data_IF_124701428652
#
_entry.id   IF_124701428652
#
_cell.length_a   1.000
_cell.length_b   1.000
_cell.length_c   1.000
_cell.angle_alpha   90.00
_cell.angle_beta   90.00
_cell.angle_gamma   90.00
#
_symmetry.space_group_name_H-M   'P 1'
#
loop_
_entity.id
_entity.type
_entity.pdbx_description
1 polymer ?
#
# COMPACT_ATOMS: atom_id res chain seq x y z
N UNK A 1 49.12 -48.25 44.31
CA UNK A 1 48.29 -48.63 45.49
C UNK A 1 47.59 -47.09 46.13
N UNK A 2 46.54 -47.60 46.04
CA UNK A 2 45.65 -46.36 46.71
C UNK A 2 45.77 -44.79 46.03
N UNK A 3 44.43 -44.89 44.51
CA UNK A 3 43.50 -44.75 45.52
C UNK A 3 42.89 -43.14 46.05
N UNK A 4 42.03 -42.55 45.40
CA UNK A 4 41.15 -41.39 45.47
C UNK A 4 40.33 -40.74 44.48
N UNK A 5 39.32 -41.21 44.45
CA UNK A 5 37.94 -40.74 44.21
C UNK A 5 37.95 -38.85 43.66
N UNK A 6 36.83 -38.87 42.83
CA UNK A 6 35.51 -38.25 42.85
C UNK A 6 35.81 -36.87 42.98
N UNK A 7 35.80 -35.63 42.02
CA UNK A 7 34.58 -34.84 41.31
C UNK A 7 33.96 -34.33 40.07
N UNK A 8 32.88 -35.11 39.76
CA UNK A 8 32.78 -34.46 38.31
C UNK A 8 31.64 -33.28 38.71
N UNK A 9 32.26 -31.95 37.53
CA UNK A 9 31.38 -31.00 37.63
C UNK A 9 30.78 -30.76 36.77
N UNK A 10 29.70 -31.11 36.37
CA UNK A 10 29.02 -30.89 35.56
C UNK A 10 28.68 -29.72 35.59
N UNK A 11 29.27 -28.74 34.21
CA UNK A 11 28.62 -27.42 34.34
C UNK A 11 27.44 -27.77 33.81
N UNK A 12 26.10 -27.40 34.16
CA UNK A 12 24.75 -27.06 33.09
C UNK A 12 24.75 -25.46 32.94
N UNK A 13 25.18 -25.32 31.80
CA UNK A 13 25.37 -23.28 30.97
C UNK A 13 23.65 -23.77 31.08
N UNK A 14 23.05 -23.19 32.05
CA UNK A 14 21.41 -22.42 31.63
C UNK A 14 21.64 -20.63 30.76
N UNK A 15 21.46 -21.26 29.53
CA UNK A 15 20.99 -20.76 28.75
C UNK A 15 19.84 -19.80 29.16
N UNK A 16 19.44 -18.77 29.97
CA UNK A 16 18.76 -17.82 30.14
C UNK A 16 18.78 -17.04 28.64
N UNK A 17 17.53 -17.91 27.73
CA UNK A 17 17.33 -17.02 26.38
C UNK A 17 16.27 -15.56 26.96
N UNK A 18 16.88 -15.10 26.59
CA UNK A 18 16.42 -13.54 26.68
C UNK A 18 16.47 -13.47 25.30
N UNK A 19 15.38 -13.57 24.53
CA UNK A 19 14.78 -12.55 23.16
C UNK A 19 14.39 -11.61 24.03
N UNK A 20 15.21 -10.24 23.61
CA UNK A 20 14.76 -9.21 23.79
C UNK A 20 13.50 -9.38 22.83
N UNK A 21 12.39 -9.07 23.51
CA UNK A 21 10.94 -8.86 22.66
C UNK A 21 11.07 -7.31 22.09
N UNK A 22 12.12 -7.01 21.13
CA UNK A 22 12.21 -5.65 20.18
C UNK A 22 10.96 -5.53 19.54
N UNK A 23 10.22 -4.96 20.36
CA UNK A 23 8.81 -3.97 19.86
C UNK A 23 9.40 -2.88 19.19
N UNK A 24 9.75 -3.00 17.81
CA UNK A 24 9.89 -1.78 17.29
C UNK A 24 9.36 -0.68 17.95
N UNK A 25 10.28 -0.21 18.30
CA UNK A 25 9.81 1.19 19.10
C UNK A 25 9.24 2.29 18.22
N UNK A 26 8.06 2.62 18.54
CA UNK A 26 7.45 3.04 17.47
C UNK A 26 8.05 5.29 18.11
N UNK A 27 9.08 5.57 16.84
CA UNK A 27 9.34 7.01 16.66
C UNK A 27 8.38 7.59 16.24
N UNK A 28 7.74 8.92 16.68
CA UNK A 28 6.81 9.34 16.31
C UNK A 28 7.69 10.01 15.08
N UNK A 29 8.62 10.78 15.01
CA UNK A 29 9.77 11.37 13.75
C UNK A 29 9.36 10.96 12.74
N UNK A 30 10.44 9.47 13.03
CA UNK A 30 10.71 8.51 11.49
C UNK A 30 8.99 8.16 11.17
N UNK A 31 8.19 8.30 12.10
CA UNK A 31 6.87 7.47 11.25
C UNK A 31 6.33 8.52 10.18
N UNK A 32 6.04 9.74 10.85
CA UNK A 32 6.15 11.14 9.93
C UNK A 32 6.65 11.28 8.52
N UNK A 33 7.89 11.32 8.97
CA UNK A 33 8.81 11.32 7.61
C UNK A 33 8.91 9.89 6.72
N UNK A 34 8.76 8.63 7.25
CA UNK A 34 8.08 7.27 7.13
C UNK A 34 7.15 7.68 5.78
N UNK A 35 5.97 8.25 6.49
CA UNK A 35 4.16 8.34 5.99
C UNK A 35 4.88 9.73 4.32
N UNK A 36 5.27 10.30 4.48
CA UNK A 36 5.51 11.83 4.04
C UNK A 36 6.67 10.83 2.49
N UNK A 37 7.27 10.05 3.01
CA UNK A 37 8.37 9.28 1.80
C UNK A 37 7.72 8.52 1.46
N UNK A 38 6.21 7.90 1.93
CA UNK A 38 5.90 6.91 1.32
C UNK A 38 4.26 7.84 -0.12
N UNK A 39 3.93 8.54 0.68
CA UNK A 39 3.27 9.81 -0.52
C UNK A 39 3.60 10.10 -1.66
N UNK A 40 5.28 10.36 -1.01
CA UNK A 40 6.30 11.05 -2.38
C UNK A 40 6.30 9.87 -3.39
N UNK A 41 6.13 8.67 -3.13
CA UNK A 41 6.78 7.60 -3.87
C UNK A 41 4.82 6.77 -4.15
N UNK A 42 4.11 7.13 -3.62
CA UNK A 42 2.91 6.79 -4.62
C UNK A 42 2.57 8.16 -5.57
N UNK A 43 2.90 9.37 -5.45
CA UNK A 43 3.01 10.57 -6.61
C UNK A 43 3.89 10.01 -7.50
N UNK A 44 5.08 9.85 -7.47
CA UNK A 44 5.61 8.82 -8.36
C UNK A 44 5.33 8.20 -8.88
N UNK A 45 4.51 7.36 -8.58
CA UNK A 45 3.75 6.44 -9.35
C UNK A 45 2.63 6.36 -9.98
N UNK A 46 2.05 7.91 -9.63
CA UNK A 46 0.78 8.52 -10.69
C UNK A 46 1.56 9.36 -11.81
N UNK A 47 2.92 9.59 -11.59
CA UNK A 47 3.73 10.29 -12.56
C UNK A 47 4.17 9.19 -14.23
N UNK A 48 4.52 8.14 -12.72
CA UNK A 48 4.99 6.92 -14.01
C UNK A 48 4.33 6.16 -14.80
N UNK A 49 2.40 6.11 -14.42
CA UNK A 49 1.42 6.03 -14.98
C UNK A 49 0.55 6.69 -16.01
N UNK A 50 0.75 8.22 -15.43
CA UNK A 50 0.55 9.34 -16.55
C UNK A 50 1.77 8.92 -18.11
N UNK A 51 2.84 8.54 -17.61
CA UNK A 51 3.87 8.54 -18.67
C UNK A 51 4.07 7.43 -19.57
N UNK A 52 3.17 6.10 -18.96
CA UNK A 52 3.21 5.31 -19.31
C UNK A 52 4.42 4.17 -19.34
N UNK A 53 5.02 4.70 -18.32
CA UNK A 53 6.58 3.74 -18.22
C UNK A 53 6.73 2.63 -17.42
N UNK A 54 6.14 1.77 -17.69
CA UNK A 54 5.84 0.30 -17.34
C UNK A 54 7.03 0.38 -16.60
N UNK A 55 8.85 0.38 -17.15
CA UNK A 55 9.55 -0.41 -16.75
C UNK A 55 9.91 0.14 -14.80
N UNK A 56 9.28 1.91 -14.90
CA UNK A 56 9.92 2.85 -13.64
C UNK A 56 8.29 2.00 -12.72
N UNK A 57 7.11 1.94 -13.56
CA UNK A 57 6.12 1.16 -12.28
C UNK A 57 6.72 0.15 -11.79
N UNK A 58 7.29 -0.62 -12.46
CA UNK A 58 7.11 -2.00 -12.11
C UNK A 58 8.76 -2.18 -11.15
N UNK A 59 9.72 -1.27 -10.97
CA UNK A 59 10.67 -0.89 -10.50
C UNK A 59 9.71 -0.40 -8.66
N UNK A 60 8.87 0.00 -8.73
CA UNK A 60 8.36 0.46 -7.76
C UNK A 60 7.64 -0.79 -6.31
N UNK A 61 7.11 -2.07 -7.31
CA UNK A 61 6.37 -3.29 -6.33
C UNK A 61 7.78 -4.08 -6.01
N UNK A 62 7.67 -4.78 -5.14
CA UNK A 62 8.45 -5.49 -4.36
C UNK A 62 7.85 -7.30 -5.23
N UNK A 63 8.92 -7.87 -5.68
CA UNK A 63 8.40 -9.10 -6.94
C UNK A 63 7.55 -10.07 -6.19
N UNK A 64 7.66 -9.93 -4.82
CA UNK A 64 6.40 -10.51 -3.88
C UNK A 64 4.97 -9.41 -3.77
N UNK A 65 4.74 -8.23 -4.63
CA UNK A 65 3.47 -8.17 -4.11
C UNK A 65 2.70 -8.72 -4.47
N UNK A 66 1.34 -8.43 -3.46
CA UNK A 66 0.28 -8.93 -3.90
C UNK A 66 -0.94 -7.58 -4.11
N UNK A 67 -2.03 -8.11 -5.12
CA UNK A 67 -2.66 -7.20 -5.83
C UNK A 67 -4.57 -7.11 -5.57
N UNK A 68 -4.96 -6.86 -4.93
CA UNK A 68 -6.66 -7.30 -5.18
C UNK A 68 -7.23 -6.41 -5.77
N UNK A 69 -7.90 -5.84 -7.14
CA UNK A 69 -7.97 -5.42 -7.99
C UNK A 69 -9.66 -4.95 -7.72
N UNK A 70 -10.01 -3.68 -8.29
CA UNK A 70 -11.49 -2.90 -8.40
C UNK A 70 -12.22 -4.23 -9.36
N UNK A 71 -11.93 -5.33 -9.94
CA UNK A 71 -13.26 -5.88 -10.38
C UNK A 71 -13.14 -7.51 -9.45
N UNK A 72 -14.61 -7.55 -9.79
CA UNK A 72 -14.96 -8.41 -8.86
C UNK A 72 -14.02 -10.02 -9.75
N UNK A 73 -13.06 -10.42 -9.20
CA UNK A 73 -12.29 -11.91 -9.30
C UNK A 73 -12.39 -13.10 -8.08
N UNK A 74 -13.65 -13.08 -7.42
CA UNK A 74 -13.61 -14.17 -6.75
C UNK A 74 -12.28 -13.96 -5.51
N UNK A 75 -12.36 -12.81 -4.63
CA UNK A 75 -12.18 -12.40 -3.78
C UNK A 75 -10.41 -13.09 -4.15
N UNK A 76 -9.86 -12.99 -4.88
CA UNK A 76 -8.38 -13.69 -4.71
C UNK A 76 -7.19 -12.43 -4.89
N UNK A 77 -6.14 -12.80 -4.15
CA UNK A 77 -4.59 -11.86 -4.33
C UNK A 77 -4.55 -12.26 -6.17
N UNK A 78 -3.79 -11.24 -6.23
CA UNK A 78 -3.30 -11.34 -7.80
C UNK A 78 -1.59 -10.73 -7.34
N UNK A 79 -0.59 -11.61 -8.58
CA UNK A 79 0.41 -11.34 -8.53
C UNK A 79 1.38 -10.12 -9.92
N UNK A 80 2.21 -9.89 -9.19
CA UNK A 80 2.61 -8.86 -10.29
C UNK A 80 2.60 -8.82 -11.43
N UNK A 81 2.36 -9.84 -11.95
CA UNK A 81 2.63 -9.81 -13.91
C UNK A 81 0.95 -9.52 -13.86
N UNK A 82 -0.17 -10.35 -13.41
CA UNK A 82 -1.65 -9.93 -13.46
C UNK A 82 -1.86 -8.26 -13.37
N UNK A 83 -1.19 -7.81 -12.55
CA UNK A 83 -1.72 -6.11 -12.09
C UNK A 83 -0.53 -6.01 -13.05
N UNK A 84 0.46 -5.57 -13.28
CA UNK A 84 1.29 -5.24 -14.66
C UNK A 84 0.30 -5.33 -16.30
N UNK A 85 -0.40 -6.31 -16.52
CA UNK A 85 -1.26 -6.99 -17.20
C UNK A 85 -2.48 -5.80 -17.51
N UNK A 86 -2.81 -5.59 -16.45
CA UNK A 86 -3.96 -4.65 -16.33
C UNK A 86 -3.67 -3.28 -16.63
N UNK A 87 -2.74 -2.94 -15.74
CA UNK A 87 -2.20 -1.44 -16.28
C UNK A 87 -1.45 -1.66 -18.10
N UNK A 88 -1.13 -2.60 -18.67
CA UNK A 88 -0.66 -2.00 -19.71
C UNK A 88 -2.52 -2.05 -21.00
N UNK A 89 -3.22 -2.79 -20.21
CA UNK A 89 -4.52 -2.45 -20.79
C UNK A 89 -5.45 -0.78 -20.73
N UNK A 90 -5.21 -0.72 -19.40
CA UNK A 90 -5.70 0.74 -19.23
C UNK A 90 -4.47 1.96 -20.23
N UNK A 91 -3.63 1.97 -20.49
CA UNK A 91 -2.40 2.64 -21.31
C UNK A 91 -3.14 2.56 -22.74
N UNK A 92 -3.57 0.84 -23.43
CA UNK A 92 -3.94 0.78 -24.32
C UNK A 92 -5.19 1.58 -24.70
N UNK A 93 -6.20 1.65 -24.35
CA UNK A 93 -7.74 1.89 -24.09
C UNK A 93 -7.81 3.22 -23.51
N UNK A 94 -6.77 3.80 -22.99
CA UNK A 94 -6.80 5.33 -22.58
C UNK A 94 -5.78 6.10 -22.13
N UNK A 95 -5.99 7.43 -22.81
CA UNK A 95 -4.60 8.41 -23.08
C UNK A 95 -5.22 9.58 -22.14
N UNK A 96 -3.76 10.29 -21.63
CA UNK A 96 -4.05 11.38 -20.77
C UNK A 96 -4.21 11.38 -19.36
N UNK A 97 -4.00 9.72 -18.78
CA UNK A 97 -4.02 9.28 -18.08
C UNK A 97 -3.67 10.36 -17.00
N UNK A 98 -4.61 10.63 -15.74
CA UNK A 98 -3.82 11.65 -14.77
C UNK A 98 -4.46 11.21 -12.99
N UNK A 99 -3.80 11.70 -12.09
CA UNK A 99 -4.49 11.03 -10.72
C UNK A 99 -4.50 12.85 -10.04
N UNK A 100 -5.45 13.22 -9.20
CA UNK A 100 -5.94 14.06 -8.37
C UNK A 100 -6.21 13.54 -7.20
N UNK A 101 -5.15 14.22 -6.12
CA UNK A 101 -5.28 13.15 -4.52
C UNK A 101 -6.39 14.04 -4.28
N UNK A 102 -7.16 13.32 -3.22
CA UNK A 102 -8.38 14.51 -2.47
C UNK A 102 -9.45 14.36 -3.00
N UNK A 103 -10.36 14.41 -2.13
CA UNK A 103 -12.30 14.43 -2.55
C UNK A 103 -12.71 15.41 -2.54
N UNK A 104 -13.27 16.12 -3.51
CA UNK A 104 -14.09 17.27 -3.58
C UNK A 104 -15.59 16.95 -3.08
N UNK A 105 -15.78 17.39 -1.10
CA UNK A 105 -17.20 17.06 -0.71
C UNK A 105 -18.21 18.20 -1.17
N UNK A 106 -19.21 18.38 -1.30
CA UNK A 106 -20.18 19.75 -0.96
C UNK A 106 -20.28 20.61 -0.30
N UNK A 107 -20.30 21.69 -0.48
CA UNK A 107 -20.23 23.35 -0.07
C UNK A 107 -18.48 23.45 -0.05
N UNK A 108 -18.22 23.55 -1.03
CA UNK A 108 -16.31 23.97 -1.00
C UNK A 108 -15.86 23.07 -0.02
N UNK A 109 -15.96 21.88 -0.12
CA UNK A 109 -14.90 21.67 1.35
C UNK A 109 -14.05 20.29 0.58
N UNK A 110 -12.92 20.06 0.77
CA UNK A 110 -12.19 18.52 0.32
C UNK A 110 -11.70 18.18 1.51
N UNK A 111 -11.36 16.71 1.53
CA UNK A 111 -11.08 15.78 2.47
C UNK A 111 -9.18 15.63 1.62
N UNK A 112 -8.57 15.85 2.30
CA UNK A 112 -6.88 15.31 2.03
C UNK A 112 -7.06 13.46 1.06
N UNK A 113 -6.25 13.82 0.49
CA UNK A 113 -5.70 12.28 -0.35
C UNK A 113 -5.35 11.23 0.23
N UNK A 114 -4.21 11.66 1.28
CA UNK A 114 -3.20 10.86 2.11
C UNK A 114 -3.56 10.78 3.60
N UNK A 115 -3.94 9.23 4.08
CA UNK A 115 -3.76 9.19 5.50
C UNK A 115 -2.69 7.34 5.93
N UNK A 116 -2.13 8.02 7.34
CA UNK A 116 -1.27 6.82 7.62
C UNK A 116 -2.38 6.11 8.70
N UNK A 117 -2.77 5.17 9.08
CA UNK A 117 -3.19 4.58 10.20
C UNK A 117 -4.49 5.20 10.09
N UNK A 118 -4.76 4.71 11.62
CA UNK A 118 -6.10 5.13 11.56
C UNK A 118 -5.86 5.62 13.03
N UNK A 119 -6.21 6.77 13.70
CA UNK A 119 -6.35 6.87 15.15
C UNK A 119 -7.14 6.27 16.34
N UNK A 120 -8.40 5.56 15.29
CA UNK A 120 -9.79 4.88 15.98
C UNK A 120 -9.37 3.26 15.31
N UNK A 121 -10.17 2.10 16.59
CA UNK A 121 -10.47 1.42 15.92
C UNK A 121 -11.67 0.72 16.04
N UNK A 122 -12.27 -0.50 15.50
CA UNK A 122 -13.70 -0.68 15.91
C UNK A 122 -13.91 -1.66 16.65
N UNK A 123 -12.66 -2.45 17.04
CA UNK A 123 -12.68 -3.70 18.17
C UNK A 123 -11.98 -3.21 19.49
N UNK A 124 -12.55 -2.13 19.45
CA UNK A 124 -12.40 -1.29 21.41
C UNK A 124 -11.27 -2.05 22.04
N UNK A 125 -10.28 -2.79 21.89
CA UNK A 125 -9.11 -3.43 22.79
C UNK A 125 -8.61 -2.11 23.77
N UNK A 126 -8.27 -1.97 24.66
CA UNK A 126 -7.31 -1.16 25.49
C UNK A 126 -6.20 -0.41 24.60
N UNK A 127 -5.93 -1.08 23.32
CA UNK A 127 -5.05 -0.47 22.28
C UNK A 127 -6.12 0.13 21.11
N UNK A 128 -6.89 0.25 21.57
CA UNK A 128 -7.72 1.40 20.40
C UNK A 128 -7.45 2.48 20.86
N UNK A 129 -7.22 2.53 22.05
CA UNK A 129 -6.56 4.41 22.29
C UNK A 129 -4.79 4.40 21.77
N UNK A 130 -4.36 3.76 21.09
CA UNK A 130 -3.72 3.51 20.62
C UNK A 130 -3.15 3.76 19.55
N UNK A 131 -3.09 5.16 18.60
CA UNK A 131 -3.33 5.06 16.78
C UNK A 131 -2.50 3.98 16.25
N UNK A 132 -3.38 3.67 15.43
CA UNK A 132 -2.46 2.83 14.06
C UNK A 132 -1.64 3.36 13.60
N UNK A 133 -0.23 3.66 13.91
CA UNK A 133 0.32 4.84 13.36
C UNK A 133 1.54 4.14 12.55
N UNK A 134 1.21 2.64 11.69
CA UNK A 134 2.07 2.47 10.82
C UNK A 134 2.13 3.25 9.72
N UNK A 135 3.11 3.59 9.58
CA UNK A 135 3.21 4.51 8.46
C UNK A 135 3.43 3.97 6.95
N UNK A 136 3.72 2.71 7.27
CA UNK A 136 4.10 1.74 6.04
C UNK A 136 2.35 1.56 5.75
N UNK A 137 1.27 2.07 6.28
CA UNK A 137 -0.07 1.75 5.48
C UNK A 137 -0.37 2.99 5.33
N UNK A 138 -0.75 3.01 3.98
CA UNK A 138 -1.50 4.23 3.02
C UNK A 138 -2.67 4.23 3.05
N UNK A 139 -3.05 5.07 3.51
CA UNK A 139 -5.15 5.00 2.90
C UNK A 139 -4.79 6.18 1.25
N UNK A 140 -5.42 6.03 0.30
CA UNK A 140 -5.11 7.01 -0.62
C UNK A 140 -6.49 7.31 -1.35
N UNK A 141 -7.06 8.83 -0.88
CA UNK A 141 -8.07 8.59 -1.79
C UNK A 141 -7.66 10.32 -3.00
N UNK A 142 -8.83 9.68 -4.46
CA UNK A 142 -8.02 10.90 -5.52
C UNK A 142 -9.57 10.11 -6.29
N UNK A 143 -8.96 11.01 -7.93
CA UNK A 143 -9.91 11.01 -8.72
C UNK A 143 -8.81 10.67 -9.77
N UNK A 144 -9.31 9.45 -10.56
CA UNK A 144 -8.15 9.57 -12.42
C UNK A 144 -9.15 10.42 -13.33
N UNK A 145 -8.27 10.61 -13.96
CA UNK A 145 -9.14 11.19 -14.99
C UNK A 145 -8.33 10.78 -16.58
N UNK A 146 -9.16 10.90 -17.28
CA UNK A 146 -8.55 9.90 -18.85
C UNK A 146 -9.28 10.22 -20.14
N UNK A 147 -9.00 9.59 -21.13
CA UNK A 147 -9.85 10.00 -22.07
C UNK A 147 -9.62 8.79 -22.56
N UNK A 148 -10.91 7.98 -22.94
CA UNK A 148 -10.85 6.99 -23.83
C UNK A 148 -10.14 7.03 -25.08
N UNK A 149 -9.09 5.97 -25.72
CA UNK A 149 -8.41 6.57 -26.90
C UNK A 149 -9.82 5.91 -28.20
N UNK A 150 -10.09 5.33 -28.40
CA UNK A 150 -11.11 4.98 -29.24
C UNK A 150 -11.92 6.13 -29.57
N UNK A 151 -13.15 6.52 -28.46
CA UNK A 151 -13.98 7.39 -28.97
C UNK A 151 -13.61 8.66 -28.47
N UNK A 152 -12.73 9.24 -28.00
CA UNK A 152 -12.16 9.93 -27.43
C UNK A 152 -13.30 11.16 -26.33
N UNK A 153 -13.80 10.54 -25.76
CA UNK A 153 -14.68 10.70 -25.08
C UNK A 153 -13.42 11.17 -23.32
N UNK A 154 -14.00 11.53 -22.80
CA UNK A 154 -13.45 12.29 -21.39
C UNK A 154 -14.56 11.01 -20.50
N UNK A 155 -13.30 10.80 -19.18
CA UNK A 155 -14.26 9.59 -18.44
C UNK A 155 -13.44 10.23 -17.08
N UNK A 156 -14.08 9.99 -16.30
CA UNK A 156 -13.79 10.30 -14.42
C UNK A 156 -13.75 9.18 -13.51
N UNK A 157 -12.85 8.78 -12.58
CA UNK A 157 -13.35 7.86 -11.87
C UNK A 157 -12.40 8.12 -10.06
N UNK A 158 -13.53 8.40 -9.65
CA UNK A 158 -13.14 8.38 -8.04
C UNK A 158 -12.82 7.31 -7.28
N UNK A 159 -11.08 7.40 -6.76
CA UNK A 159 -10.57 6.17 -6.43
C UNK A 159 -10.33 6.35 -5.24
N UNK A 160 -10.13 5.13 -4.10
CA UNK A 160 -9.85 4.85 -2.86
C UNK A 160 -8.69 3.15 -3.35
N UNK A 161 -7.60 3.04 -2.60
CA UNK A 161 -6.82 2.56 -2.18
C UNK A 161 -6.24 2.18 -1.03
N UNK A 162 -5.70 1.29 -0.44
CA UNK A 162 -4.95 0.93 0.63
C UNK A 162 -3.57 0.11 0.22
N UNK A 163 -2.48 0.93 0.41
CA UNK A 163 -1.17 0.51 -0.05
C UNK A 163 -0.60 0.39 1.26
N UNK A 164 0.67 -0.73 1.08
CA UNK A 164 1.56 -0.49 2.13
C UNK A 164 2.85 -0.99 1.10
N UNK A 165 4.09 -0.53 2.04
CA UNK A 165 5.37 -0.69 1.60
C UNK A 165 5.97 -1.52 2.84
N UNK A 166 7.08 -1.94 2.30
CA UNK A 166 7.85 -2.62 3.08
C UNK A 166 9.19 -1.69 3.37
N UNK A 167 9.77 -1.84 4.49
CA UNK A 167 11.01 -1.44 5.18
C UNK A 167 12.28 -0.60 3.66
N UNK A 168 12.48 -1.33 2.84
CA UNK A 168 13.04 -1.02 1.16
C UNK A 168 12.06 0.27 0.31
N UNK A 169 10.95 0.59 0.62
CA UNK A 169 9.92 1.83 -0.07
C UNK A 169 9.36 0.69 -1.02
N UNK A 170 9.48 -0.46 -0.94
CA UNK A 170 8.78 -0.66 -2.15
C UNK A 170 7.32 -1.55 -1.84
N UNK A 171 6.39 -1.23 -2.85
CA UNK A 171 4.56 -1.70 -2.79
C UNK A 171 4.82 -3.12 -2.36
N UNK A 172 4.02 -3.61 -1.15
CA UNK A 172 3.90 -4.77 -1.42
C UNK A 172 2.77 -5.67 -1.32
N UNK A 173 1.81 -4.66 -0.83
CA UNK A 173 0.11 -5.08 -1.16
C UNK A 173 -0.13 -3.60 -2.11
N UNK A 174 -0.62 -4.04 -2.99
CA UNK A 174 -1.78 -2.83 -3.62
C UNK A 174 -3.16 -3.24 -3.95
N UNK A 175 -4.00 -2.52 -3.07
CA UNK A 175 -5.48 -2.94 -2.97
C UNK A 175 -6.25 -1.72 -3.59
N UNK A 176 -6.87 -1.31 -4.56
CA UNK A 176 -8.11 -0.82 -4.79
C UNK A 176 -9.36 -0.56 -5.41
N UNK A 177 -10.41 0.49 -5.23
CA UNK A 177 -11.49 0.48 -5.63
C UNK A 177 -12.37 1.22 -6.10
N UNK A 178 -12.99 1.42 -7.17
CA UNK A 178 -13.55 2.15 -8.07
C UNK A 178 -14.13 1.51 -8.52
N UNK A 179 -15.61 2.61 -9.02
CA UNK A 179 -16.66 1.81 -10.04
C UNK A 179 -16.27 1.61 -11.80
N UNK A 180 -15.64 0.42 -12.56
CA UNK A 180 -14.91 0.10 -13.66
C UNK A 180 -15.99 0.39 -14.13
N UNK A 181 -17.29 -0.67 -14.40
CA UNK A 181 -18.71 -0.18 -15.00
C UNK A 181 -18.90 0.81 -15.10
N UNK A 182 -18.57 2.03 -14.20
CA UNK A 182 -19.01 3.41 -14.39
C UNK A 182 -18.20 4.19 -15.61
N UNK A 183 -17.04 3.94 -15.93
CA UNK A 183 -16.23 4.18 -16.95
C UNK A 183 -16.84 3.87 -18.48
N UNK A 184 -17.69 2.57 -18.54
CA UNK A 184 -17.94 1.92 -19.60
C UNK A 184 -19.31 3.44 -19.99
N UNK A 185 -19.90 3.43 -19.23
CA UNK A 185 -21.38 4.29 -19.21
C UNK A 185 -21.11 5.56 -19.56
N UNK A 186 -19.80 5.77 -19.07
CA UNK A 186 -18.96 7.49 -19.75
C UNK A 186 -19.15 7.22 -20.83
N UNK A 187 -18.16 6.05 -21.27
CA UNK A 187 -17.74 5.91 -22.87
C UNK A 187 -19.09 6.08 -23.44
N UNK A 188 -20.02 5.27 -22.67
CA UNK A 188 -21.30 5.06 -23.88
C UNK A 188 -22.14 6.00 -24.21
N UNK A 189 -22.43 6.84 -23.17
CA UNK A 189 -23.16 8.53 -23.30
C UNK A 189 -22.66 9.25 -24.06
#
# INVERSE_FOLDING_TARGET
>A
MMRNKILSAYFMFLVLGCTPNVKEELNAVDNEATFKSNVSSFMEFTQHFKAEDTDKLMEMFADSVLWSPPVYNGYSWLEKEAMVQTFEIYFKDYDNITFTPGINLPNNNSVDGFWGGSNFRSDGSESSSQPSINPNNIRVYGTWNSKHTETGKETFSKWYAIINFNSAGKIVRFNDWFNVDGLEKQIAE
#
